data_IF_263100473321
#
_entry.id   IF_263100473321
#
_cell.length_a   1.000
_cell.length_b   1.000
_cell.length_c   1.000
_cell.angle_alpha   90.00
_cell.angle_beta   90.00
_cell.angle_gamma   90.00
#
_symmetry.space_group_name_H-M   'P 1'
#
loop_
_entity.id
_entity.type
_entity.pdbx_description
1 polymer ?
#
# COMPACT_ATOMS: atom_id res chain seq x y z
N UNK A 1 5.72 6.70 -6.48
CA UNK A 1 5.02 5.92 -5.70
C UNK A 1 5.39 6.55 -4.37
N UNK A 2 4.76 7.55 -4.01
CA UNK A 2 5.28 8.23 -2.77
C UNK A 2 4.84 7.93 -1.03
N UNK A 3 5.30 8.46 0.13
CA UNK A 3 4.49 7.86 1.20
C UNK A 3 5.49 6.97 2.24
N UNK A 4 4.75 6.61 3.40
CA UNK A 4 5.35 5.83 4.03
C UNK A 4 4.55 4.31 3.97
N UNK A 5 5.60 2.94 4.05
CA UNK A 5 4.66 1.69 4.11
C UNK A 5 4.23 1.44 5.37
N UNK A 6 5.63 1.55 6.51
CA UNK A 6 4.96 1.14 7.67
C UNK A 6 3.84 2.09 8.28
N UNK A 7 3.80 3.46 7.94
CA UNK A 7 2.31 4.04 8.55
C UNK A 7 1.00 3.38 7.35
N UNK A 8 1.55 2.82 6.33
CA UNK A 8 0.05 2.46 5.20
C UNK A 8 -0.39 3.77 5.02
N UNK A 9 0.91 4.96 4.01
CA UNK A 9 0.27 5.73 3.51
C UNK A 9 1.11 6.28 2.15
N UNK A 10 1.26 5.13 1.78
CA UNK A 10 1.62 5.45 0.50
C UNK A 10 0.37 5.45 -0.65
N UNK A 11 0.65 6.54 -2.20
CA UNK A 11 0.26 6.83 -2.69
C UNK A 11 0.69 6.71 -3.87
N UNK A 12 0.19 6.31 -4.78
CA UNK A 12 0.33 5.81 -6.29
C UNK A 12 -0.22 6.85 -7.37
N UNK A 13 1.17 7.13 -8.23
CA UNK A 13 0.51 8.66 -8.97
C UNK A 13 1.09 8.22 -10.84
N UNK A 14 0.29 8.72 -11.58
CA UNK A 14 0.32 8.57 -13.17
C UNK A 14 1.47 9.23 -13.53
N UNK A 15 2.40 8.78 -13.68
CA UNK A 15 3.84 9.25 -14.66
C UNK A 15 4.54 10.42 -13.52
N UNK A 16 4.77 11.34 -14.28
CA UNK A 16 5.13 12.80 -13.76
C UNK A 16 4.00 13.56 -13.27
N UNK A 17 2.87 13.29 -13.29
CA UNK A 17 1.74 14.57 -12.73
C UNK A 17 1.34 13.83 -11.42
N UNK A 18 0.56 14.82 -10.92
CA UNK A 18 -0.11 14.61 -9.52
C UNK A 18 -1.24 14.29 -9.50
N UNK A 19 -0.83 13.29 -10.48
CA UNK A 19 -2.83 12.49 -10.93
C UNK A 19 -2.75 11.01 -9.60
N UNK A 20 -3.66 11.00 -8.50
CA UNK A 20 -3.63 9.81 -7.64
C UNK A 20 -4.49 8.57 -8.38
N UNK A 21 -3.80 7.50 -9.05
CA UNK A 21 -4.28 5.90 -9.40
C UNK A 21 -4.74 5.25 -8.45
N UNK A 22 -3.82 5.18 -6.95
CA UNK A 22 -4.14 4.40 -6.06
C UNK A 22 -3.55 4.69 -4.70
N UNK A 23 -4.20 5.28 -3.62
CA UNK A 23 -4.38 5.27 -2.34
C UNK A 23 -4.28 4.06 -1.30
N UNK A 24 -2.62 4.11 -0.34
CA UNK A 24 -3.40 3.34 0.55
C UNK A 24 -3.62 4.01 1.67
N UNK A 25 -4.79 2.91 2.87
CA UNK A 25 -5.01 3.29 3.73
C UNK A 25 -4.63 2.14 4.92
N UNK A 26 -4.62 2.44 6.23
CA UNK A 26 -4.45 1.92 7.74
C UNK A 26 -6.10 1.30 7.94
N UNK A 27 -5.82 0.17 7.69
CA UNK A 27 -7.37 -0.82 8.23
C UNK A 27 -7.40 -0.53 10.06
N UNK A 28 -8.14 0.65 10.38
CA UNK A 28 -8.45 -0.16 11.77
C UNK A 28 -9.94 -0.84 11.73
N UNK A 29 -9.57 -1.97 12.13
CA UNK A 29 -10.63 -3.06 12.69
C UNK A 29 -10.31 -3.31 13.34
N UNK A 30 -11.42 -3.76 14.58
CA UNK A 30 -11.23 -4.46 15.66
C UNK A 30 -10.92 -6.07 15.57
N UNK A 31 -11.21 -6.53 14.32
CA UNK A 31 -10.78 -7.73 14.14
C UNK A 31 -9.06 -8.01 13.43
N UNK A 32 -8.51 -6.92 12.60
CA UNK A 32 -7.01 -7.02 12.35
C UNK A 32 -6.18 -6.80 13.62
N UNK A 33 -6.90 -6.19 14.93
CA UNK A 33 -6.03 -6.28 16.12
C UNK A 33 -6.01 -7.84 16.60
N UNK A 34 -7.18 -8.48 16.36
CA UNK A 34 -7.31 -9.90 17.59
C UNK A 34 -6.17 -11.16 16.43
N UNK A 35 -6.75 -10.94 15.04
CA UNK A 35 -5.56 -11.24 13.75
C UNK A 35 -4.47 -11.12 13.52
N UNK A 36 -3.81 -10.26 13.99
CA UNK A 36 -2.68 -10.06 14.30
C UNK A 36 -1.52 -10.08 12.70
N UNK A 37 -2.19 -9.29 11.53
CA UNK A 37 -1.96 -9.63 10.31
C UNK A 37 -2.42 -7.99 10.22
N UNK A 38 -1.33 -7.37 9.41
CA UNK A 38 -1.42 -5.54 9.38
C UNK A 38 -2.92 -6.14 8.16
N UNK A 39 -3.47 -5.55 8.36
CA UNK A 39 -4.71 -5.23 7.16
C UNK A 39 -4.16 -3.89 6.74
N UNK A 40 -3.92 -3.50 5.44
CA UNK A 40 -4.46 -1.99 4.82
C UNK A 40 -5.24 -2.37 4.01
N UNK A 41 -5.94 -1.10 3.12
CA UNK A 41 -6.44 -0.98 2.19
C UNK A 41 -6.13 -0.08 1.02
N UNK A 42 -6.11 -0.70 -0.41
CA UNK A 42 -5.89 0.61 -1.14
C UNK A 42 -6.90 0.54 -2.16
N UNK A 43 -7.32 1.94 -2.16
CA UNK A 43 -8.19 2.15 -3.30
C UNK A 43 -7.71 2.76 -4.28
N UNK A 44 -8.13 2.09 -5.67
CA UNK A 44 -8.25 2.08 -6.97
C UNK A 44 -8.89 2.48 -7.31
N UNK A 45 -8.02 3.62 -8.45
CA UNK A 45 -9.16 4.86 -8.98
C UNK A 45 -9.73 4.20 -10.23
N UNK A 46 -11.04 4.48 -10.92
CA UNK A 46 -11.51 4.22 -12.05
C UNK A 46 -10.56 4.20 -13.35
N UNK A 47 -10.48 3.15 -14.24
CA UNK A 47 -10.03 3.09 -15.43
C UNK A 47 -8.29 2.64 -15.19
N UNK A 48 -8.16 2.41 -14.00
CA UNK A 48 -6.66 1.79 -13.48
C UNK A 48 -6.29 0.83 -13.21
N UNK A 49 -5.31 0.05 -13.75
CA UNK A 49 -5.29 -1.59 -14.13
C UNK A 49 -5.14 -1.81 -12.51
N UNK A 50 -5.81 -3.14 -11.79
CA UNK A 50 -5.85 -3.19 -10.83
C UNK A 50 -4.80 -4.34 -10.56
N UNK A 51 -4.48 -5.29 -11.56
CA UNK A 51 -2.93 -6.36 -11.29
C UNK A 51 -1.99 -5.39 -11.42
N UNK A 52 -2.12 -4.26 -12.39
CA UNK A 52 -0.51 -3.39 -12.05
C UNK A 52 -0.45 -2.97 -10.53
N UNK A 53 -1.59 -2.30 -9.98
CA UNK A 53 -1.75 -1.43 -8.48
C UNK A 53 -1.18 -2.70 -7.63
N UNK A 54 -1.55 -4.26 -7.79
CA UNK A 54 -1.42 -5.72 -6.57
C UNK A 54 0.12 -5.46 -7.30
N UNK A 55 0.34 -5.42 -8.00
CA UNK A 55 2.26 -5.96 -8.51
C UNK A 55 2.96 -5.16 -7.81
N UNK A 56 2.76 -3.78 -7.89
CA UNK A 56 3.33 -2.71 -7.31
C UNK A 56 3.19 -2.80 -5.55
N UNK A 57 2.12 -3.27 -4.77
CA UNK A 57 1.80 -3.43 -3.89
C UNK A 57 2.91 -4.57 -2.97
N UNK A 58 2.88 -5.86 -3.94
CA UNK A 58 3.51 -7.02 -3.54
C UNK A 58 5.18 -6.50 -3.50
N UNK A 59 5.92 -5.51 -4.62
CA UNK A 59 7.24 -5.15 -4.75
C UNK A 59 7.76 -3.97 -3.63
N UNK A 60 6.89 -3.28 -3.17
CA UNK A 60 6.91 -2.64 -2.17
C UNK A 60 6.42 -3.24 -0.65
N UNK A 61 5.71 -4.40 -0.20
CA UNK A 61 6.08 -5.33 0.32
C UNK A 61 7.17 -6.17 0.47
N UNK A 62 7.89 -6.61 -0.55
CA UNK A 62 8.92 -7.38 -0.15
C UNK A 62 10.03 -6.67 -0.10
N UNK A 63 10.18 -5.39 -0.50
CA UNK A 63 11.15 -4.44 0.03
C UNK A 63 11.10 -4.22 1.10
N UNK A 64 9.98 -3.99 1.66
CA UNK A 64 9.67 -3.06 3.41
C UNK A 64 10.15 -4.48 4.32
N UNK A 65 9.64 -5.66 3.94
CA UNK A 65 9.66 -6.79 4.79
C UNK A 65 10.99 -7.16 4.72
N UNK A 66 11.54 -7.10 3.60
CA UNK A 66 13.23 -7.66 4.40
C UNK A 66 14.17 -6.44 4.95
N UNK A 67 13.44 -5.08 5.43
CA UNK A 67 13.98 -4.27 6.10
C UNK A 67 13.85 -4.37 7.54
N UNK A 68 12.61 -5.36 7.84
CA UNK A 68 11.94 -5.77 8.90
C UNK A 68 12.97 -6.90 9.85
N UNK A 69 13.89 -7.48 9.02
CA UNK A 69 15.06 -8.02 9.83
C UNK A 69 15.87 -7.78 11.04
N UNK A 70 15.89 -6.72 10.94
CA UNK A 70 16.43 -5.43 12.10
C UNK A 70 16.15 -4.93 13.27
N UNK A 71 15.85 -5.65 14.03
CA UNK A 71 15.30 -4.93 15.63
C UNK A 71 15.84 -6.04 16.29
#
# INVERSE_FOLDING_TARGET
IKGNWFERSCIVYRGDSTNIVAQMHKKHSVQSIVLGKDTFMVTVYPHVDYAFIVALIVILNEINEDRNDTD
#
